data_IF_573366747279
#
_entry.id   IF_573366747279
#
_cell.length_a   1.000
_cell.length_b   1.000
_cell.length_c   1.000
_cell.angle_alpha   90.00
_cell.angle_beta   90.00
_cell.angle_gamma   90.00
#
_symmetry.space_group_name_H-M   'P 1'
#
loop_
_entity.id
_entity.type
_entity.pdbx_description
1 polymer ?
#
# COMPACT_ATOMS: atom_id res chain seq x y z
N UNK A 1 2.12 -9.29 8.26
CA UNK A 1 2.62 -10.31 7.50
C UNK A 1 2.34 -11.66 8.08
N UNK A 2 1.76 -12.56 7.51
CA UNK A 2 1.55 -13.91 8.35
C UNK A 2 2.82 -14.69 8.00
N UNK A 3 3.05 -15.75 9.04
CA UNK A 3 4.38 -16.30 9.18
C UNK A 3 4.68 -16.69 8.18
N UNK A 4 3.41 -17.53 7.17
CA UNK A 4 3.74 -18.20 5.94
C UNK A 4 3.63 -17.26 4.62
N UNK A 5 4.25 -16.66 4.69
CA UNK A 5 4.54 -15.11 3.56
C UNK A 5 5.36 -15.84 3.47
N UNK A 6 6.34 -15.65 2.18
CA UNK A 6 7.99 -15.89 1.39
C UNK A 6 7.96 -14.35 1.78
N UNK A 7 9.78 -13.98 2.72
CA UNK A 7 10.12 -13.11 3.13
C UNK A 7 10.69 -11.80 1.30
N UNK A 8 9.90 -10.97 1.69
CA UNK A 8 10.13 -10.07 0.61
C UNK A 8 10.64 -8.75 0.94
N UNK A 9 10.96 -7.70 -0.27
CA UNK A 9 12.00 -6.52 1.05
C UNK A 9 10.99 -5.68 0.61
N UNK A 10 10.95 -4.65 2.26
CA UNK A 10 10.17 -3.61 1.94
C UNK A 10 10.54 -2.30 1.87
N UNK A 11 10.42 -1.33 0.74
CA UNK A 11 10.93 -0.18 0.35
C UNK A 11 9.64 0.78 0.35
N UNK A 12 9.78 1.71 1.19
CA UNK A 12 9.32 3.04 1.32
C UNK A 12 9.70 4.15 0.58
N UNK A 13 8.82 4.06 -0.82
CA UNK A 13 9.06 4.81 -1.77
C UNK A 13 9.37 6.22 -1.98
N UNK A 14 7.91 6.75 -0.79
CA UNK A 14 7.68 8.42 -0.44
C UNK A 14 7.02 8.13 0.69
N UNK A 15 7.44 9.23 1.86
CA UNK A 15 6.55 9.53 2.54
C UNK A 15 6.57 10.60 3.40
N UNK A 16 5.91 11.47 3.84
CA UNK A 16 5.87 12.96 4.90
C UNK A 16 6.28 12.38 5.81
N UNK A 17 6.24 11.50 6.42
CA UNK A 17 6.07 10.59 8.17
C UNK A 17 5.01 11.55 8.67
N UNK A 18 3.83 12.36 8.43
CA UNK A 18 3.14 12.88 9.04
C UNK A 18 1.50 12.61 8.48
N UNK A 19 1.36 12.41 6.90
CA UNK A 19 0.33 12.18 6.69
C UNK A 19 0.21 10.59 6.06
N UNK A 20 0.98 10.14 5.30
CA UNK A 20 1.09 8.91 4.36
C UNK A 20 2.39 8.08 4.53
N UNK A 21 2.39 6.85 4.03
CA UNK A 21 3.55 6.19 3.29
C UNK A 21 3.28 5.32 2.07
N UNK A 22 3.97 5.25 1.07
CA UNK A 22 3.86 4.77 -0.12
C UNK A 22 4.72 3.74 0.14
N UNK A 23 4.13 2.33 0.66
CA UNK A 23 5.13 1.06 0.37
C UNK A 23 5.23 0.08 -0.76
N UNK A 24 6.49 -0.96 -1.05
CA UNK A 24 6.45 -1.38 -2.33
C UNK A 24 7.64 -2.61 -1.97
N UNK A 25 7.16 -3.80 -2.34
CA UNK A 25 7.64 -5.13 -2.54
C UNK A 25 7.97 -5.78 -3.47
N UNK A 26 8.91 -5.76 -4.22
CA UNK A 26 8.95 -6.85 -5.34
C UNK A 26 10.09 -7.84 -4.92
N UNK A 27 9.80 -8.96 -5.70
CA UNK A 27 10.59 -10.37 -5.96
C UNK A 27 10.33 -10.97 -6.92
N UNK A 28 11.53 -10.76 -7.77
CA UNK A 28 11.40 -11.92 -8.94
C UNK A 28 11.96 -13.40 -8.94
N UNK A 29 10.67 -14.37 -8.94
CA UNK A 29 10.99 -15.90 -9.27
C UNK A 29 10.94 -16.11 -10.80
N UNK A 30 11.44 -17.21 -10.72
CA UNK A 30 11.79 -17.81 -12.24
C UNK A 30 11.36 -17.65 -13.09
N UNK A 31 9.82 -17.73 -12.96
CA UNK A 31 8.48 -17.96 -13.77
C UNK A 31 8.08 -16.87 -13.98
N UNK A 32 7.77 -15.63 -12.69
CA UNK A 32 6.98 -14.93 -12.10
C UNK A 32 7.55 -14.09 -11.30
N UNK A 33 7.01 -12.68 -11.28
CA UNK A 33 7.51 -11.52 -10.67
C UNK A 33 6.28 -11.33 -9.41
N UNK A 34 6.94 -11.72 -7.89
CA UNK A 34 5.11 -11.06 -6.69
C UNK A 34 6.01 -10.13 -6.72
N UNK A 35 4.63 -8.78 -6.77
CA UNK A 35 4.80 -7.83 -5.93
C UNK A 35 3.40 -7.49 -5.42
N UNK A 36 3.60 -6.28 -4.14
CA UNK A 36 2.50 -5.57 -3.33
C UNK A 36 3.05 -4.17 -3.29
N UNK A 37 2.30 -3.25 -3.03
CA UNK A 37 2.14 -1.74 -2.67
C UNK A 37 0.87 -1.87 -1.98
N UNK A 38 1.70 -0.63 -0.93
CA UNK A 38 0.55 -0.22 -0.29
C UNK A 38 0.57 1.33 0.18
N UNK A 39 -0.41 1.75 -0.09
CA UNK A 39 -0.89 3.31 0.74
C UNK A 39 -1.53 3.03 1.65
N UNK A 40 -0.20 4.35 3.11
CA UNK A 40 -0.92 3.85 4.12
C UNK A 40 -1.20 5.35 4.06
N UNK A 41 -1.70 5.43 5.14
CA UNK A 41 -2.70 6.80 5.75
C UNK A 41 -2.62 6.85 7.38
N UNK A 42 -1.89 7.95 8.69
CA UNK A 42 -2.10 8.35 9.20
C UNK A 42 -3.69 8.13 10.15
N UNK A 43 -4.41 8.56 9.03
CA UNK A 43 -6.02 8.56 9.31
C UNK A 43 -6.48 7.47 8.70
N UNK A 44 -8.00 7.50 8.97
CA UNK A 44 -8.63 5.99 8.72
C UNK A 44 -8.83 6.71 6.93
N UNK A 45 -8.80 8.25 6.42
CA UNK A 45 -8.86 8.22 5.29
C UNK A 45 -7.71 8.92 4.46
N UNK A 46 -7.72 9.39 3.29
CA UNK A 46 -6.32 9.82 2.60
C UNK A 46 -6.71 11.06 1.58
N UNK A 47 -6.48 11.82 1.77
CA UNK A 47 -6.98 13.33 0.18
C UNK A 47 -6.87 12.67 -0.98
N UNK A 48 -7.74 13.29 -1.66
CA UNK A 48 -7.72 12.44 -2.91
C UNK A 48 -6.30 13.07 -3.85
N UNK A 49 -6.02 14.00 -3.71
CA UNK A 49 -4.60 14.33 -4.06
C UNK A 49 -3.66 14.09 -3.97
N UNK A 50 -3.22 13.65 -2.55
CA UNK A 50 -2.43 12.52 -2.19
C UNK A 50 -2.19 11.27 -3.01
N UNK A 51 -3.72 10.94 -2.70
CA UNK A 51 -4.27 9.82 -3.50
C UNK A 51 -3.68 9.63 -4.91
N UNK A 52 -3.87 10.18 -5.86
CA UNK A 52 -3.23 10.60 -7.45
C UNK A 52 -2.10 10.90 -7.02
N UNK A 53 -0.91 11.53 -6.84
CA UNK A 53 0.23 11.81 -6.73
C UNK A 53 0.83 10.11 -6.09
N UNK A 54 0.51 9.73 -5.30
CA UNK A 54 1.04 8.36 -4.69
C UNK A 54 0.47 6.83 -6.03
N UNK A 55 -0.38 7.21 -6.62
CA UNK A 55 -0.84 6.29 -7.84
C UNK A 55 0.05 6.77 -8.78
N UNK A 56 0.32 8.11 -9.31
CA UNK A 56 1.36 8.65 -10.40
C UNK A 56 3.07 7.88 -10.23
N UNK A 57 3.52 7.75 -8.57
CA UNK A 57 4.39 7.09 -8.53
C UNK A 57 4.36 5.63 -8.94
N UNK A 58 3.54 5.05 -8.27
CA UNK A 58 3.20 3.59 -8.84
C UNK A 58 3.20 2.99 -10.25
N UNK A 59 2.87 3.97 -11.04
CA UNK A 59 2.32 3.44 -11.95
C UNK A 59 4.06 4.31 -12.82
N UNK A 60 4.51 5.40 -12.23
CA UNK A 60 5.76 5.20 -13.24
C UNK A 60 6.85 4.43 -13.01
N UNK A 61 6.66 3.49 -12.36
CA UNK A 61 7.52 2.08 -11.80
C UNK A 61 6.99 1.08 -12.32
N UNK A 62 6.17 0.74 -13.10
CA UNK A 62 5.20 0.08 -14.09
C UNK A 62 4.23 -0.50 -13.09
N UNK A 63 3.76 -0.15 -11.97
CA UNK A 63 2.42 -1.03 -11.17
C UNK A 63 1.14 -0.69 -11.57
N UNK A 64 0.15 -1.14 -11.92
CA UNK A 64 -1.08 -1.42 -12.13
C UNK A 64 -2.04 -0.86 -11.03
N UNK A 65 -2.12 0.34 -10.96
CA UNK A 65 -3.27 1.02 -9.91
C UNK A 65 -4.15 0.17 -9.80
N UNK A 66 -4.90 -0.02 -11.06
CA UNK A 66 -6.29 -0.45 -11.54
C UNK A 66 -6.75 -1.73 -10.17
N UNK A 67 -5.22 -2.83 -10.04
CA UNK A 67 -5.42 -3.39 -9.16
C UNK A 67 -5.20 -3.15 -7.38
N UNK A 68 -5.35 -1.96 -7.42
CA UNK A 68 -4.99 -1.52 -5.56
C UNK A 68 -6.78 -1.90 -5.37
N UNK A 69 -6.55 -2.37 -4.32
CA UNK A 69 -8.55 -2.40 -3.46
C UNK A 69 -8.45 -1.36 -2.67
N UNK A 70 -9.24 -0.53 -2.80
CA UNK A 70 -9.45 -0.24 -0.98
C UNK A 70 -10.02 -0.24 -0.24
N UNK A 71 -8.81 0.21 1.21
CA UNK A 71 -9.47 -0.74 2.08
C UNK A 71 -10.64 -0.21 3.00
N UNK A 72 -11.60 -0.85 3.67
CA UNK A 72 -12.49 -0.71 4.33
C UNK A 72 -12.02 0.16 5.93
N UNK A 73 -12.31 1.31 5.64
CA UNK A 73 -11.94 1.70 7.04
C UNK A 73 -13.23 2.75 7.81
N UNK A 74 -14.28 1.92 7.25
CA UNK A 74 -15.66 2.56 7.91
C UNK A 74 -15.63 2.48 9.44
N UNK A 75 -16.01 3.12 10.03
CA UNK A 75 -15.84 3.04 11.70
C UNK A 75 -16.81 2.05 12.21
N UNK A 76 -17.80 1.34 11.83
CA UNK A 76 -19.13 0.39 12.32
C UNK A 76 -18.31 -0.95 11.54
N UNK A 77 -17.26 -0.98 10.33
CA UNK A 77 -16.79 -2.17 10.02
C UNK A 77 -15.84 -2.61 11.05
N UNK A 78 -14.92 -1.54 11.35
CA UNK A 78 -14.00 -1.60 12.13
C UNK A 78 -13.96 -1.18 13.52
N UNK A 79 -15.37 -1.96 14.05
CA UNK A 79 -15.55 -1.26 15.58
C UNK A 79 -15.30 -2.35 16.33
N UNK A 80 -14.77 -3.87 15.70
CA UNK A 80 -13.69 -4.50 16.40
C UNK A 80 -12.36 -4.44 16.50
N UNK A 81 -11.73 -3.12 15.86
CA UNK A 81 -11.02 -2.94 16.05
C UNK A 81 -10.12 -1.59 17.54
N UNK A 82 -11.52 -1.49 17.78
CA UNK A 82 -11.12 0.07 18.88
C UNK A 82 -10.47 -0.75 20.28
N UNK A 83 -9.47 -0.57 20.76
CA UNK A 83 -8.94 -0.93 21.94
C UNK A 83 -9.33 -0.19 22.73
#
# INVERSE_FOLDING_TARGET
MSETSPPGPYWVLSTDYEGYSLVYSCRDYVIFRMEFSWILSREPTIPEETLEELHGILSSIGVDVSKMVPTNQDEAFCSAMSQ
#
